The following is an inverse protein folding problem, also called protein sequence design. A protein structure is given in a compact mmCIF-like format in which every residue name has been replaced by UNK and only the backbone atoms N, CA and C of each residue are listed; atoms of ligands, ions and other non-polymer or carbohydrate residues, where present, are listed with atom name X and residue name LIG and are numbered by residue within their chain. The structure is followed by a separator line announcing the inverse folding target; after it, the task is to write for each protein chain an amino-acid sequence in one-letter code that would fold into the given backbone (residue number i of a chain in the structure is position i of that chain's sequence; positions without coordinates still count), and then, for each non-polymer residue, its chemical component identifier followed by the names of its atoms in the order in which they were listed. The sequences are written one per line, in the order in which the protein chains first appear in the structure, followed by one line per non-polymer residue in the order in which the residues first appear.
data_IF_799026729151
#
_entry.id   IF_799026729151
#
_cell.length_a   1.000
_cell.length_b   1.000
_cell.length_c   1.000
_cell.angle_alpha   90.00
_cell.angle_beta   90.00
_cell.angle_gamma   90.00
#
_symmetry.space_group_name_H-M   'P 1'
#
loop_
_entity.id
_entity.type
_entity.pdbx_description
1 polymer ?
#
# COMPACT_ATOMS: atom_id res chain seq x y z
N UNK A 1 -13.85 -9.19 -5.32
CA UNK A 1 -12.60 -9.44 -4.23
C UNK A 1 -11.29 -9.18 -5.14
N UNK A 2 -10.52 -8.43 -4.47
CA UNK A 2 -8.87 -7.83 -5.58
C UNK A 2 -8.30 -9.44 -5.25
N UNK A 3 -7.97 -9.77 -6.27
CA UNK A 3 -7.10 -11.11 -6.29
C UNK A 3 -5.75 -10.48 -6.07
N UNK A 4 -4.70 -11.72 -4.99
CA UNK A 4 -3.47 -11.04 -5.26
C UNK A 4 -2.69 -11.71 -6.58
N UNK A 5 -1.94 -10.46 -6.53
CA UNK A 5 -0.94 -10.38 -7.99
C UNK A 5 -0.10 -11.85 -7.96
N UNK A 6 -0.39 -12.00 -9.57
CA UNK A 6 -0.22 -13.51 -10.10
C UNK A 6 1.68 -13.58 -10.64
N UNK A 7 2.04 -12.03 -10.79
CA UNK A 7 3.57 -11.72 -11.51
C UNK A 7 4.23 -10.64 -10.53
N UNK A 8 5.21 -10.60 -10.57
CA UNK A 8 6.08 -9.70 -9.96
C UNK A 8 5.83 -8.11 -10.17
N UNK A 9 5.53 -8.21 -11.85
CA UNK A 9 4.78 -6.34 -12.57
C UNK A 9 3.52 -6.30 -11.52
N UNK A 10 2.83 -7.44 -11.77
CA UNK A 10 1.52 -7.00 -11.25
C UNK A 10 1.59 -6.05 -9.63
N UNK A 11 2.79 -7.22 -8.85
CA UNK A 11 2.91 -6.59 -7.65
C UNK A 11 3.44 -5.14 -7.53
N UNK A 12 4.36 -4.84 -8.18
CA UNK A 12 4.75 -3.36 -8.32
C UNK A 12 3.99 -2.49 -8.78
N UNK A 13 3.04 -2.61 -9.31
CA UNK A 13 1.85 -2.02 -10.50
C UNK A 13 0.80 -1.69 -9.03
N UNK A 14 0.53 -2.63 -8.15
CA UNK A 14 -0.65 -2.46 -6.97
C UNK A 14 0.42 -1.20 -5.87
N UNK A 15 1.90 -1.64 -5.89
CA UNK A 15 2.28 -0.44 -5.05
C UNK A 15 2.74 0.58 -5.61
N UNK A 16 2.59 0.73 -6.91
CA UNK A 16 2.62 1.81 -8.05
C UNK A 16 1.09 2.76 -7.54
N UNK A 17 -0.21 2.24 -7.56
CA UNK A 17 -1.27 2.13 -7.31
C UNK A 17 -1.58 2.67 -6.09
N UNK A 18 -0.67 2.48 -4.70
CA UNK A 18 -0.80 2.74 -3.35
C UNK A 18 -0.20 3.97 -3.34
N UNK A 19 1.37 4.08 -4.22
CA UNK A 19 1.40 5.34 -3.78
C UNK A 19 0.71 6.46 -4.29
N UNK A 20 0.30 6.16 -5.94
CA UNK A 20 -0.75 7.41 -6.27
C UNK A 20 -1.75 7.53 -5.29
N UNK A 21 -2.23 6.67 -5.09
CA UNK A 21 -3.83 7.44 -4.08
C UNK A 21 -3.28 7.75 -2.67
N UNK A 22 -1.98 7.22 -1.89
CA UNK A 22 -1.58 8.47 -0.84
C UNK A 22 -1.34 9.45 -1.38
N UNK A 23 -0.71 9.74 -2.43
CA UNK A 23 -0.49 11.12 -3.18
C UNK A 23 -1.68 12.26 -3.51
N UNK A 24 -2.52 11.98 -3.84
CA UNK A 24 -3.86 12.13 -3.99
C UNK A 24 -4.98 12.63 -2.96
N UNK A 25 -4.83 11.46 -2.05
CA UNK A 25 -5.20 11.63 -0.78
C UNK A 25 -4.48 13.00 -0.06
N UNK A 26 -3.22 12.78 0.06
CA UNK A 26 -2.36 14.15 0.61
C UNK A 26 -2.68 15.66 -0.06
N UNK A 27 -2.38 15.48 -1.63
CA UNK A 27 -2.43 16.53 -1.84
C UNK A 27 -4.32 17.08 -2.01
N UNK A 28 -5.18 16.64 -1.97
CA UNK A 28 -6.63 16.60 -1.35
C UNK A 28 -6.89 17.42 -0.10
N UNK A 29 -5.93 17.10 0.62
CA UNK A 29 -6.23 17.37 2.33
C UNK A 29 -5.27 18.43 2.40
N UNK A 30 -4.30 19.09 1.21
CA UNK A 30 -3.49 20.55 1.71
C UNK A 30 -4.52 21.00 0.86
N UNK A 31 -4.96 20.53 -0.01
CA UNK A 31 -5.83 22.06 -1.25
C UNK A 31 -7.26 22.44 -0.42
N UNK A 32 -7.75 21.05 0.28
CA UNK A 32 -9.30 21.25 0.46
C UNK A 32 -9.35 21.43 2.05
N UNK A 33 -7.93 21.68 2.79
CA UNK A 33 -7.83 20.93 4.31
C UNK A 33 -8.66 21.56 5.44
N UNK A 34 -9.60 22.85 5.01
CA UNK A 34 -10.51 23.29 5.53
C UNK A 34 -11.85 22.17 5.74
N UNK A 35 -12.08 21.70 4.90
CA UNK A 35 -12.82 20.35 5.36
C UNK A 35 -12.44 18.77 5.45
N UNK A 36 -11.13 18.61 5.16
CA UNK A 36 -11.16 16.96 5.12
C UNK A 36 -10.43 17.10 6.37
N UNK A 37 -9.95 18.10 7.30
CA UNK A 37 -8.91 18.05 8.51
C UNK A 37 -7.38 17.20 8.20
N UNK A 38 -6.62 17.72 8.64
CA UNK A 38 -5.39 17.54 9.03
C UNK A 38 -5.31 15.60 9.17
N UNK A 39 -4.12 14.57 8.22
CA UNK A 39 -4.55 13.70 8.32
C UNK A 39 -2.46 13.37 8.54
N UNK A 40 -2.02 13.85 8.82
CA UNK A 40 -0.31 14.12 9.27
C UNK A 40 0.11 12.26 9.48
N UNK A 41 -0.70 11.24 9.32
CA UNK A 41 0.12 10.09 8.77
C UNK A 41 0.45 9.79 7.33
N UNK A 42 -0.25 10.60 6.67
CA UNK A 42 0.07 10.27 5.04
C UNK A 42 0.84 10.42 4.51
N UNK A 43 1.83 11.44 5.19
CA UNK A 43 3.24 11.66 4.70
C UNK A 43 4.27 10.41 5.13
N UNK A 44 4.45 9.93 6.22
CA UNK A 44 5.01 8.47 6.77
C UNK A 44 4.66 7.51 6.15
N UNK A 45 3.11 7.51 6.21
CA UNK A 45 2.63 6.55 5.34
C UNK A 45 3.26 6.22 3.53
N UNK A 46 2.91 7.37 2.72
CA UNK A 46 3.77 7.54 1.79
C UNK A 46 4.99 7.35 1.44
N UNK A 47 6.10 7.55 2.71
CA UNK A 47 7.56 7.44 2.30
C UNK A 47 8.12 5.86 2.67
N UNK A 48 7.20 5.42 3.91
CA UNK A 48 7.57 3.69 4.13
C UNK A 48 7.02 3.44 2.38
N UNK A 49 6.07 3.67 1.79
CA UNK A 49 5.51 2.61 0.00
C UNK A 49 6.45 2.79 -0.40
N UNK A 50 7.27 4.23 -0.83
CA UNK A 50 7.96 4.62 -1.20
C UNK A 50 9.28 3.63 -1.21
N UNK A 51 9.92 3.68 -0.36
CA UNK A 51 10.84 2.65 0.08
C UNK A 51 10.70 1.35 -0.10
N UNK A 52 9.29 0.82 0.16
CA UNK A 52 9.09 -0.36 -0.29
C UNK A 52 9.32 -0.35 -1.89
N UNK A 53 8.49 0.74 -2.91
CA UNK A 53 8.96 0.54 -4.20
C UNK A 53 10.26 0.56 -4.18
N UNK A 54 11.01 1.60 -3.88
CA UNK A 54 12.64 1.74 -4.33
C UNK A 54 13.42 0.59 -4.41
N UNK A 55 12.78 -0.49 -3.09
CA UNK A 55 13.79 -1.84 -2.51
C UNK A 55 13.41 -2.59 -3.90
N UNK A 56 12.40 -2.56 -4.55
CA UNK A 56 11.96 -3.51 -5.74
C UNK A 56 12.67 -3.23 -6.99
N UNK A 57 12.76 -1.45 -7.02
CA UNK A 57 13.77 -1.09 -8.14
C UNK A 57 15.13 -1.71 -8.16
N UNK A 58 15.71 -1.68 -6.83
CA UNK A 58 16.91 -1.70 -6.71
C UNK A 58 17.37 -3.37 -6.37
N UNK A 59 16.27 -4.01 -6.63
CA UNK A 59 16.66 -5.23 -6.40
C UNK A 59 16.74 -6.36 -4.80
N UNK A 60 17.10 -5.47 -3.86
CA UNK A 60 16.64 -5.32 -2.39
C UNK A 60 15.71 -6.54 -2.20
N UNK A 61 14.64 -5.82 -2.56
CA UNK A 61 13.26 -6.30 -1.80
C UNK A 61 13.29 -7.98 -2.23
N UNK A 62 12.73 -8.76 -0.75
CA UNK A 62 12.25 -9.84 -0.69
C UNK A 62 10.89 -10.21 -0.31
N UNK A 63 10.21 -11.57 -0.57
CA UNK A 63 9.27 -11.64 0.13
C UNK A 63 9.17 -12.48 1.63
N UNK A 64 8.91 -11.86 2.40
CA UNK A 64 8.65 -12.51 3.77
C UNK A 64 7.56 -12.61 4.41
N UNK A 65 7.72 -13.57 5.98
CA UNK A 65 6.49 -13.92 6.57
C UNK A 65 6.31 -13.13 7.64
N UNK A 66 6.43 -12.21 7.28
CA UNK A 66 6.28 -10.61 8.37
C UNK A 66 5.48 -9.57 7.56
N UNK A 67 4.60 -8.37 8.49
CA UNK A 67 4.26 -7.36 8.13
C UNK A 67 5.00 -6.56 7.93
N UNK A 68 4.61 -5.81 6.69
CA UNK A 68 5.54 -4.57 6.47
C UNK A 68 5.61 -3.35 7.65
N UNK A 69 6.01 -2.97 7.23
CA UNK A 69 6.53 -1.73 8.41
C UNK A 69 4.90 -0.72 8.55
N UNK A 70 4.60 -0.58 7.35
CA UNK A 70 3.50 0.53 7.23
C UNK A 70 2.07 -0.02 7.48
N UNK A 71 1.92 -1.18 7.87
CA UNK A 71 0.94 -1.95 8.36
C UNK A 71 -0.10 -1.54 9.37
N UNK A 72 0.70 -1.11 10.78
CA UNK A 72 0.77 -0.87 12.10
C UNK A 72 0.16 0.67 11.44
N UNK A 73 0.45 1.63 10.65
CA UNK A 73 -0.02 2.90 10.63
C UNK A 73 -1.32 2.78 9.42
N UNK A 74 -1.56 1.77 9.00
CA UNK A 74 -2.93 1.41 8.21
C UNK A 74 -4.04 1.02 9.03
N UNK A 75 -3.23 -0.01 9.68
CA UNK A 75 -4.67 -0.21 10.72
C UNK A 75 -4.54 0.57 12.12
N UNK A 76 -4.19 1.50 12.60
CA UNK A 76 -4.19 2.53 13.26
C UNK A 76 -5.58 3.82 12.63
N UNK A 77 -5.29 3.87 11.29
CA UNK A 77 -5.85 5.04 10.21
C UNK A 77 -7.43 4.74 10.54
N UNK A 78 -8.36 6.03 10.46
CA UNK A 78 -10.09 5.44 10.28
C UNK A 78 -10.31 5.17 9.39
N UNK A 79 -11.00 4.05 8.83
CA UNK A 79 -11.40 3.75 7.47
C UNK A 79 -12.11 5.19 6.75
N UNK A 80 -12.78 6.01 6.93
CA UNK A 80 -13.36 7.24 6.25
C UNK A 80 -11.85 8.02 6.12
N UNK A 81 -10.97 7.66 6.58
CA UNK A 81 -9.53 9.01 6.47
C UNK A 81 -8.90 8.11 5.32
N UNK A 82 -9.09 6.91 5.26
CA UNK A 82 -8.21 5.66 4.19
C UNK A 82 -8.99 4.54 3.69
N UNK A 83 -9.58 5.48 2.43
CA UNK A 83 -10.89 4.59 1.70
C UNK A 83 -10.15 3.52 1.12
N UNK A 84 -8.91 3.34 0.76
CA UNK A 84 -8.07 2.76 0.30
C UNK A 84 -7.00 1.75 1.01
N UNK A 85 -7.22 1.55 2.15
CA UNK A 85 -6.85 0.83 2.82
C UNK A 85 -6.20 -0.34 2.47
N UNK A 86 -7.46 -0.75 1.43
CA UNK A 86 -7.85 -2.69 1.03
C UNK A 86 -6.17 -2.81 0.13
N UNK A 87 -5.65 -1.82 -0.57
CA UNK A 87 -4.57 -1.64 -1.41
C UNK A 87 -3.35 -2.41 -0.61
N UNK A 88 -2.56 -1.48 0.64
CA UNK A 88 -1.93 -1.68 1.95
C UNK A 88 -2.02 -3.20 2.33
N UNK A 89 -3.37 -3.77 2.23
CA UNK A 89 -3.78 -4.77 3.40
C UNK A 89 -3.41 -6.13 1.72
N UNK A 90 -3.60 -5.72 0.54
CA UNK A 90 -3.10 -6.64 -0.23
C UNK A 90 -1.73 -6.84 -0.53
N UNK A 91 -0.74 -5.35 -0.75
CA UNK A 91 0.33 -5.28 -0.43
C UNK A 91 1.15 -6.38 0.47
N UNK A 92 0.68 -6.24 1.69
CA UNK A 92 1.00 -6.68 3.13
C UNK A 92 0.83 -8.34 2.79
N UNK A 93 0.01 -8.95 2.46
CA UNK A 93 -1.10 -10.21 1.60
C UNK A 93 -0.13 -11.03 1.28
N UNK A 94 0.37 -10.14 -0.20
CA UNK A 94 1.63 -10.46 -1.08
C UNK A 94 2.70 -10.69 -0.84
N UNK A 95 3.61 -9.42 0.54
CA UNK A 95 4.74 -10.04 0.72
C UNK A 95 4.73 -11.22 2.06
N UNK A 96 3.19 -11.44 2.35
CA UNK A 96 3.47 -12.43 3.31
C UNK A 96 4.02 -14.04 2.53
N UNK A 97 2.62 -14.21 1.62
CA UNK A 97 2.39 -15.12 1.30
C UNK A 97 3.15 -15.57 -0.55
N UNK A 98 3.47 -14.36 -0.52
CA UNK A 98 4.01 -14.32 -2.19
C UNK A 98 3.13 -14.31 -3.36
N UNK A 99 3.85 -14.40 -4.58
CA UNK A 99 2.67 -14.23 -5.48
C UNK A 99 1.09 -15.40 -5.55
N UNK A 100 0.44 -14.81 -6.17
CA UNK A 100 -0.74 -15.74 -5.78
C UNK A 100 -0.83 -16.95 -7.09
N UNK A 101 -0.35 -17.40 -7.62
CA UNK A 101 0.54 -18.56 -8.55
C UNK A 101 -0.21 -19.64 -8.31
N UNK A 102 -1.08 -19.66 -7.34
CA UNK A 102 -1.60 -21.18 -6.92
C UNK A 102 -2.79 -21.13 -6.54
N UNK A 103 -3.97 -19.50 -6.69
CA UNK A 103 -5.27 -19.55 -6.42
C UNK A 103 -6.03 -20.08 -7.69
N UNK A 104 -5.99 -21.49 -7.97
CA UNK A 104 -6.88 -21.81 -9.20
C UNK A 104 -8.28 -21.33 -8.50
N UNK A 105 -9.15 -20.98 -9.90
CA UNK A 105 -10.35 -20.36 -9.76
C UNK A 105 -11.29 -21.91 -9.34
N UNK A 106 -11.86 -21.66 -7.92
CA UNK A 106 -13.11 -22.77 -8.24
C UNK A 106 -14.35 -21.73 -8.76
#
# INVERSE_FOLDING_TARGET
MIKRPKTAEAYVSLVDQAIDEVEELRFACEYDGESMGTMPFLEPLEQMVKELRQSMADGSYQFENEDLNFIAVVDAAPDRQLPFKFLFRMINETHRKGLGVEEEEE
#
